data_IF_796067886883
#
_entry.id   IF_796067886883
#
_cell.length_a   1.000
_cell.length_b   1.000
_cell.length_c   1.000
_cell.angle_alpha   90.00
_cell.angle_beta   90.00
_cell.angle_gamma   90.00
#
_symmetry.space_group_name_H-M   'P 1'
#
loop_
_entity.id
_entity.type
_entity.pdbx_description
1 polymer ?
#
# COMPACT_ATOMS: atom_id res chain seq x y z
N UNK A 1 -3.70 -15.88 1.10
CA UNK A 1 -4.83 -15.62 0.88
C UNK A 1 -5.08 -15.15 -0.70
N UNK A 2 -5.33 -15.11 -1.49
CA UNK A 2 -5.33 -14.53 -2.87
C UNK A 2 -4.91 -13.03 -3.13
N UNK A 3 -4.30 -12.68 -3.80
CA UNK A 3 -4.40 -11.39 -4.77
C UNK A 3 -5.22 -11.18 -4.95
N UNK A 4 -5.80 -9.99 -4.83
CA UNK A 4 -7.14 -9.62 -6.21
C UNK A 4 -6.71 -9.74 -7.12
N UNK A 5 -7.66 -10.41 -8.46
CA UNK A 5 -7.90 -9.94 -9.50
C UNK A 5 -7.19 -8.68 -10.36
N UNK A 6 -7.39 -7.95 -9.72
CA UNK A 6 -7.17 -6.41 -10.68
C UNK A 6 -6.06 -5.69 -9.78
N UNK A 7 -4.72 -6.51 -9.19
CA UNK A 7 -4.06 -6.07 -8.94
C UNK A 7 -2.80 -6.81 -10.19
N UNK A 8 -2.39 -5.45 -10.96
CA UNK A 8 -1.51 -5.77 -12.12
C UNK A 8 0.06 -5.76 -12.11
N UNK A 9 0.29 -5.61 -10.53
CA UNK A 9 2.03 -5.29 -10.39
C UNK A 9 2.52 -6.69 -9.74
N UNK A 10 3.72 -7.25 -10.62
CA UNK A 10 4.45 -8.45 -10.13
C UNK A 10 3.60 -9.57 -10.02
N UNK A 11 2.93 -9.57 -10.74
CA UNK A 11 2.19 -10.79 -10.85
C UNK A 11 2.11 -11.19 -12.99
N UNK A 12 2.47 -12.85 -12.51
CA UNK A 12 2.74 -13.43 -14.07
C UNK A 12 1.63 -12.92 -15.15
N UNK A 13 2.07 -12.50 -16.37
CA UNK A 13 0.96 -12.14 -17.21
C UNK A 13 0.30 -10.84 -17.37
N UNK A 14 0.73 -10.15 -16.60
CA UNK A 14 0.27 -8.90 -16.05
C UNK A 14 1.00 -7.47 -15.47
N UNK A 15 0.69 -6.47 -16.16
CA UNK A 15 1.41 -5.59 -15.86
C UNK A 15 0.37 -3.86 -16.38
N UNK A 16 1.49 -2.62 -16.30
CA UNK A 16 0.94 -1.59 -16.64
C UNK A 16 -0.39 -1.51 -17.49
N UNK A 17 0.27 -2.22 -18.94
CA UNK A 17 -0.94 -2.64 -19.94
C UNK A 17 -2.47 -3.26 -19.47
N UNK A 18 -1.88 -4.40 -18.42
CA UNK A 18 -3.25 -4.82 -17.57
C UNK A 18 -3.83 -4.17 -17.09
N UNK A 19 -3.17 -3.42 -16.37
CA UNK A 19 -3.82 -2.59 -15.00
C UNK A 19 -5.14 -1.19 -15.91
N UNK A 20 -3.73 -0.91 -17.23
CA UNK A 20 -4.84 0.32 -18.14
C UNK A 20 -5.78 -0.11 -18.43
N UNK A 21 -6.52 -1.63 -19.35
CA UNK A 21 -7.30 -2.06 -19.59
C UNK A 21 -8.46 -2.50 -18.14
N UNK A 22 -7.89 -2.90 -17.10
CA UNK A 22 -8.95 -3.21 -16.23
C UNK A 22 -9.63 -1.59 -15.53
N UNK A 23 -8.42 -1.10 -15.50
CA UNK A 23 -8.85 0.58 -15.44
C UNK A 23 -10.13 1.51 -16.39
N UNK A 24 -9.70 0.67 -17.47
CA UNK A 24 -10.88 1.57 -18.59
C UNK A 24 -12.27 0.61 -18.73
N UNK A 25 -12.03 -0.87 -18.40
CA UNK A 25 -13.37 -1.45 -18.10
C UNK A 25 -14.15 -1.37 -16.89
N UNK A 26 -13.00 -0.47 -16.35
CA UNK A 26 -14.07 0.40 -14.64
C UNK A 26 -14.91 1.25 -14.99
N UNK A 27 -14.33 2.29 -15.76
CA UNK A 27 -14.64 3.44 -16.59
C UNK A 27 -16.19 3.09 -17.67
N UNK A 28 -15.66 1.35 -18.06
CA UNK A 28 -16.77 1.83 -19.03
C UNK A 28 -18.16 0.79 -18.31
N UNK A 29 -17.72 0.23 -16.59
CA UNK A 29 -19.06 -0.07 -15.86
C UNK A 29 -19.76 1.08 -15.43
N UNK A 30 -18.84 1.95 -14.60
CA UNK A 30 -19.35 2.89 -14.11
C UNK A 30 -20.21 4.11 -15.21
N UNK A 31 -19.39 3.88 -15.86
CA UNK A 31 -20.66 4.76 -17.45
C UNK A 31 -21.87 3.99 -17.24
N UNK A 32 -22.02 2.34 -18.00
CA UNK A 32 -23.04 1.79 -17.90
C UNK A 32 -24.25 1.10 -16.79
N UNK A 33 -23.47 1.45 -15.24
CA UNK A 33 -24.49 1.62 -14.22
C UNK A 33 -25.03 2.73 -14.15
N UNK A 34 -24.51 4.11 -14.78
CA UNK A 34 -24.53 5.21 -14.33
C UNK A 34 -25.61 5.92 -15.47
N UNK A 35 -25.48 5.65 -16.68
CA UNK A 35 -25.66 5.58 -17.92
C UNK A 35 -25.11 7.39 -18.68
N UNK A 36 -24.27 7.38 -17.64
CA UNK A 36 -24.10 8.80 -18.00
C UNK A 36 -22.29 8.64 -17.42
N UNK A 37 -21.82 10.14 -17.90
CA UNK A 37 -20.62 9.87 -17.22
C UNK A 37 -20.14 10.48 -15.92
N UNK A 38 -21.38 10.54 -15.45
CA UNK A 38 -21.83 10.54 -13.65
C UNK A 38 -20.94 9.72 -12.66
N UNK A 39 -20.31 10.36 -11.89
CA UNK A 39 -19.65 9.44 -10.50
C UNK A 39 -18.35 9.89 -10.85
N UNK A 40 -17.65 9.05 -9.46
CA UNK A 40 -16.51 9.56 -8.71
C UNK A 40 -15.12 8.66 -8.70
N UNK A 41 -14.08 9.34 -8.90
CA UNK A 41 -12.74 8.08 -8.98
C UNK A 41 -12.16 8.84 -8.11
N UNK A 42 -12.01 8.40 -6.49
CA UNK A 42 -10.84 7.96 -5.68
C UNK A 42 -9.14 7.77 -6.80
N UNK A 43 -8.42 8.38 -6.35
CA UNK A 43 -7.34 7.85 -6.75
C UNK A 43 -6.29 8.21 -5.25
N UNK A 44 -5.31 7.11 -5.32
CA UNK A 44 -4.72 6.89 -3.99
C UNK A 44 -3.34 6.71 -3.68
N UNK A 45 -2.30 6.75 -3.31
CA UNK A 45 -1.20 6.57 -3.38
C UNK A 45 -0.23 6.26 -2.00
N UNK A 46 0.48 5.56 -1.82
CA UNK A 46 0.92 5.00 -0.39
C UNK A 46 2.23 6.22 0.04
N UNK A 47 2.35 6.82 1.02
CA UNK A 47 3.97 7.29 1.43
C UNK A 47 4.92 6.98 1.56
N UNK A 48 5.75 6.84 0.61
CA UNK A 48 7.01 6.28 0.41
C UNK A 48 7.12 4.91 1.06
N UNK A 49 6.09 3.69 0.27
CA UNK A 49 5.86 3.11 0.68
C UNK A 49 6.61 1.72 1.25
N UNK A 50 8.04 1.31 -0.08
CA UNK A 50 8.80 0.28 0.41
C UNK A 50 9.63 1.21 1.56
N UNK A 51 9.84 2.08 1.91
CA UNK A 51 10.47 2.19 3.48
C UNK A 51 9.69 2.27 4.41
N UNK A 52 8.67 2.08 4.36
CA UNK A 52 7.88 2.27 5.31
C UNK A 52 7.27 1.18 6.02
N UNK A 53 7.60 -0.16 5.24
CA UNK A 53 7.03 -1.58 5.52
C UNK A 53 7.60 -2.26 6.51
N UNK A 54 7.19 -2.15 7.85
CA UNK A 54 7.75 -2.86 9.32
C UNK A 54 8.01 -4.34 8.93
N UNK A 55 9.48 -4.62 8.93
CA UNK A 55 9.42 -5.98 8.74
C UNK A 55 8.44 -7.07 9.79
N UNK A 56 8.91 -6.90 11.03
CA UNK A 56 8.06 -7.73 11.87
C UNK A 56 6.87 -8.04 11.82
N UNK A 57 5.94 -7.06 11.43
CA UNK A 57 4.92 -7.37 10.54
C UNK A 57 4.75 -8.09 9.33
N UNK A 58 5.50 -7.67 8.17
CA UNK A 58 5.09 -8.27 7.50
C UNK A 58 5.70 -9.69 7.54
N UNK A 59 6.75 -10.35 8.17
CA UNK A 59 7.16 -11.80 8.08
C UNK A 59 5.78 -11.88 9.08
N UNK A 60 5.48 -11.45 10.11
CA UNK A 60 4.40 -11.91 10.74
C UNK A 60 3.02 -12.39 9.83
N UNK A 61 3.35 -11.58 8.74
CA UNK A 61 1.96 -11.43 7.84
C UNK A 61 2.55 -12.77 6.94
N UNK A 62 3.67 -12.74 6.17
CA UNK A 62 3.86 -14.21 5.67
C UNK A 62 3.65 -15.07 6.41
N UNK A 63 4.02 -15.60 7.43
CA UNK A 63 4.15 -16.64 8.32
C UNK A 63 2.77 -16.92 8.34
N UNK A 64 1.46 -16.44 8.25
CA UNK A 64 0.20 -17.17 8.17
C UNK A 64 -0.16 -17.66 6.63
N UNK A 65 0.74 -17.86 5.93
CA UNK A 65 0.58 -18.30 4.60
C UNK A 65 1.87 -19.56 4.31
N UNK A 66 3.10 -19.18 4.96
CA UNK A 66 4.13 -20.07 4.66
C UNK A 66 4.32 -20.76 5.77
N UNK A 67 4.02 -21.99 5.37
CA UNK A 67 4.13 -22.85 7.26
C UNK A 67 5.77 -23.85 6.99
N UNK A 68 6.25 -23.62 6.09
CA UNK A 68 7.84 -24.37 5.84
C UNK A 68 8.55 -23.51 6.61
N UNK A 69 9.25 -24.01 8.21
CA UNK A 69 10.21 -23.77 8.96
C UNK A 69 11.26 -22.95 8.37
N UNK A 70 12.08 -23.46 7.47
CA UNK A 70 13.05 -23.07 6.65
C UNK A 70 12.75 -21.97 5.51
N UNK A 71 11.86 -22.20 4.78
CA UNK A 71 11.47 -20.86 3.64
C UNK A 71 11.31 -19.62 4.75
N UNK A 72 10.48 -20.07 5.85
CA UNK A 72 10.46 -18.78 6.57
C UNK A 72 11.66 -17.93 7.64
N UNK A 73 12.02 -19.07 7.70
CA UNK A 73 13.75 -18.47 8.45
C UNK A 73 14.77 -17.73 7.04
N UNK A 74 14.76 -18.52 5.97
CA UNK A 74 15.51 -17.72 4.66
C UNK A 74 14.88 -16.13 4.53
N UNK A 75 13.65 -16.37 4.65
CA UNK A 75 12.45 -15.08 3.82
C UNK A 75 13.04 -13.99 4.93
N UNK A 76 12.52 -14.25 6.37
CA UNK A 76 13.46 -13.20 7.50
C UNK A 76 14.99 -12.83 7.52
N UNK A 77 15.45 -13.93 7.09
CA UNK A 77 16.88 -13.11 6.57
C UNK A 77 17.02 -11.85 6.08
N UNK A 78 16.09 -12.25 4.20
CA UNK A 78 16.13 -11.20 3.25
C UNK A 78 15.83 -9.88 3.58
N UNK A 79 14.05 -10.41 4.85
CA UNK A 79 14.00 -9.33 5.12
C UNK A 79 14.62 -7.94 5.45
N UNK A 80 15.40 -8.62 6.70
CA UNK A 80 16.27 -8.19 8.22
C UNK A 80 17.14 -7.83 6.96
N UNK A 81 17.89 -8.02 5.89
CA UNK A 81 18.52 -7.58 5.22
C UNK A 81 18.54 -6.44 4.62
N UNK A 82 17.38 -6.00 4.45
CA UNK A 82 17.30 -4.70 4.15
C UNK A 82 16.92 -3.61 5.43
N UNK A 83 17.11 -4.00 6.86
CA UNK A 83 17.39 -3.11 8.24
C UNK A 83 18.08 -1.78 7.72
N UNK A 84 17.81 -0.76 8.22
CA UNK A 84 18.77 0.66 7.96
C UNK A 84 19.32 0.76 9.37
N UNK A 85 20.71 0.88 9.27
CA UNK A 85 21.66 0.87 10.42
C UNK A 85 21.95 2.16 10.56
N UNK A 86 21.79 2.74 11.68
CA UNK A 86 21.53 3.81 12.40
C UNK A 86 22.51 4.30 13.53
N UNK A 87 23.67 3.18 13.58
CA UNK A 87 24.54 2.81 14.82
C UNK A 87 25.19 4.12 14.59
N UNK A 88 25.63 4.51 13.41
CA UNK A 88 26.98 5.97 13.14
C UNK A 88 26.17 7.23 14.17
N UNK A 89 24.71 7.27 13.72
CA UNK A 89 23.95 8.56 13.47
C UNK A 89 23.79 8.73 14.91
N UNK A 90 23.62 10.22 15.50
CA UNK A 90 23.10 11.04 16.73
C UNK A 90 21.66 10.25 16.78
N UNK A 91 20.81 11.03 18.10
CA UNK A 91 19.52 10.66 17.99
C UNK A 91 18.76 11.62 17.23
N UNK A 92 19.53 13.02 16.96
CA UNK A 92 18.51 13.75 16.07
C UNK A 92 18.69 13.64 14.65
N UNK A 93 19.36 13.00 14.30
CA UNK A 93 20.19 12.37 12.88
C UNK A 93 19.04 11.09 12.72
N UNK A 94 18.79 10.26 13.37
CA UNK A 94 18.05 9.14 13.82
C UNK A 94 16.18 10.26 13.82
N UNK A 95 16.16 10.66 14.55
CA UNK A 95 14.66 11.48 14.66
C UNK A 95 14.36 12.34 13.33
N UNK A 96 15.74 12.87 12.34
CA UNK A 96 15.49 13.31 10.97
C UNK A 96 15.55 12.48 10.30
N UNK A 97 15.76 11.55 9.80
CA UNK A 97 15.78 9.89 9.36
C UNK A 97 13.83 9.63 9.29
N UNK A 98 13.89 9.49 10.95
CA UNK A 98 11.88 9.31 11.35
C UNK A 98 10.90 9.94 10.69
N UNK A 99 11.68 11.23 10.84
CA UNK A 99 10.33 12.39 10.16
C UNK A 99 10.82 12.79 8.42
N UNK A 100 11.83 12.52 8.00
CA UNK A 100 11.99 12.48 6.51
C UNK A 100 11.66 11.27 5.74
N UNK A 101 12.25 10.01 5.79
CA UNK A 101 12.21 8.58 5.43
C UNK A 101 11.36 8.20 5.62
N UNK A 102 10.82 7.56 6.49
CA UNK A 102 10.15 6.97 7.49
C UNK A 102 8.83 7.67 7.53
N UNK A 103 8.36 8.64 7.06
CA UNK A 103 7.24 9.77 7.37
C UNK A 103 5.98 9.12 8.12
N UNK A 104 5.83 8.62 8.92
CA UNK A 104 5.01 8.50 9.67
C UNK A 104 4.18 9.98 10.06
N UNK A 105 2.82 9.84 10.25
CA UNK A 105 1.90 11.14 10.41
C UNK A 105 2.71 10.97 12.10
N UNK A 106 2.36 9.96 12.75
CA UNK A 106 2.42 9.67 14.05
C UNK A 106 4.01 9.57 14.42
N UNK A 107 5.01 9.70 14.06
CA UNK A 107 6.20 9.94 14.33
C UNK A 107 6.62 11.28 14.56
N UNK A 108 5.67 12.11 13.68
CA UNK A 108 5.92 13.45 14.06
C UNK A 108 5.36 13.98 15.52
N UNK A 109 4.22 13.06 16.14
CA UNK A 109 4.41 13.32 17.44
C UNK A 109 4.27 13.05 18.70
N UNK A 110 5.21 11.62 18.34
CA UNK A 110 5.90 10.95 19.19
C UNK A 110 6.96 10.77 19.47
N UNK A 111 7.90 11.30 20.49
CA UNK A 111 9.11 11.25 20.79
C UNK A 111 9.96 9.74 20.34
N UNK A 112 10.37 9.97 19.32
CA UNK A 112 10.95 8.52 18.95
C UNK A 112 12.42 8.28 19.80
N UNK A 113 12.31 7.45 20.74
CA UNK A 113 13.57 6.87 21.81
C UNK A 113 14.09 5.97 21.35
N UNK A 114 15.16 6.02 20.69
CA UNK A 114 15.81 5.36 20.09
C UNK A 114 16.48 4.05 21.19
N UNK A 115 15.92 3.68 22.03
CA UNK A 115 15.99 2.60 23.50
C UNK A 115 17.74 1.92 23.00
N UNK A 116 18.47 2.87 22.57
CA UNK A 116 19.76 1.92 22.09
C UNK A 116 20.09 0.97 20.70
N UNK A 117 18.70 0.98 20.02
CA UNK A 117 18.80 0.22 19.03
C UNK A 117 19.73 0.64 17.95
N UNK A 118 20.56 -0.37 17.66
CA UNK A 118 21.47 0.21 16.28
C UNK A 118 20.68 0.19 14.70
N UNK A 119 19.70 -0.48 14.52
CA UNK A 119 18.95 -0.79 13.72
C UNK A 119 17.72 -0.43 13.53
N UNK A 120 16.73 0.36 12.26
CA UNK A 120 15.29 0.22 12.39
C UNK A 120 14.79 -0.70 10.81
N UNK A 121 13.98 -1.30 11.89
CA UNK A 121 13.54 -2.48 11.00
C UNK A 121 12.33 -2.61 10.03
N UNK A 122 12.38 -1.57 9.51
CA UNK A 122 11.82 -1.08 8.17
C UNK A 122 12.62 -0.95 6.83
N UNK A 123 11.81 -1.09 5.71
CA UNK A 123 11.95 -1.24 4.62
C UNK A 123 12.21 -2.15 4.05
N UNK A 124 12.30 -2.13 2.59
CA UNK A 124 12.46 -3.52 2.16
C UNK A 124 13.26 -2.33 0.72
N UNK A 125 14.38 -3.16 -0.12
CA UNK A 125 15.37 -3.26 -1.28
C UNK A 125 14.38 -3.09 -2.40
N UNK A 126 14.79 -2.02 -3.21
CA UNK A 126 14.10 -1.75 -4.31
C UNK A 126 15.14 -2.62 -5.71
N UNK A 127 14.43 -3.89 -6.29
CA UNK A 127 14.82 -4.49 -7.16
C UNK A 127 15.13 -5.98 -6.84
N UNK A 128 14.72 -6.33 -5.93
CA UNK A 128 15.11 -8.08 -5.71
C UNK A 128 13.68 -8.52 -5.67
N UNK A 129 13.95 -9.98 -5.95
CA UNK A 129 12.33 -10.55 -6.17
C UNK A 129 11.58 -10.62 -4.56
N UNK A 130 12.21 -10.99 -3.75
CA UNK A 130 11.32 -11.04 -2.24
C UNK A 130 10.69 -9.52 -2.22
N UNK A 131 11.59 -8.71 -2.30
CA UNK A 131 10.83 -7.22 -1.94
C UNK A 131 9.54 -7.27 -2.61
N UNK A 132 9.78 -7.22 -4.06
CA UNK A 132 8.97 -7.41 -5.23
C UNK A 132 7.34 -7.86 -5.10
N UNK A 133 7.88 -9.12 -4.20
CA UNK A 133 6.16 -9.67 -3.97
C UNK A 133 5.82 -9.07 -2.56
N UNK A 134 6.77 -9.54 -1.45
CA UNK A 134 6.44 -8.23 -0.26
C UNK A 134 5.16 -7.33 -0.55
N UNK A 135 5.70 -6.16 -1.35
CA UNK A 135 5.19 -5.13 -1.91
C UNK A 135 4.04 -5.57 -2.38
N UNK A 136 3.52 -5.90 -2.93
CA UNK A 136 2.50 -6.86 -3.41
C UNK A 136 1.61 -7.47 -2.49
N UNK A 137 1.85 -8.18 -1.84
CA UNK A 137 0.96 -9.15 -0.99
C UNK A 137 0.77 -7.86 0.31
N UNK A 138 1.64 -7.34 0.80
CA UNK A 138 1.61 -6.38 2.12
C UNK A 138 0.30 -5.46 2.73
N UNK A 139 -0.22 -4.92 0.94
CA UNK A 139 -1.20 -4.33 1.18
C UNK A 139 -2.96 -4.90 1.21
N UNK A 140 -3.21 -6.30 1.32
CA UNK A 140 -3.75 -7.55 0.85
C UNK A 140 -4.85 -7.47 1.88
N UNK A 141 -5.01 -6.95 2.96
CA UNK A 141 -5.94 -6.18 4.08
C UNK A 141 -6.46 -5.30 3.61
N UNK A 142 -6.21 -4.58 2.79
CA UNK A 142 -6.63 -2.91 2.10
C UNK A 142 -7.58 -3.56 1.56
N UNK A 143 -6.93 -4.20 0.20
CA UNK A 143 -7.90 -5.26 -1.15
C UNK A 143 -8.87 -5.85 -0.37
N UNK A 144 -8.68 -6.59 0.40
CA UNK A 144 -10.22 -7.07 1.15
C UNK A 144 -11.16 -6.25 1.57
N UNK A 145 -10.70 -5.30 2.51
CA UNK A 145 -11.29 -4.78 2.86
C UNK A 145 -12.46 -3.72 1.70
N UNK A 146 -11.60 -2.93 0.43
CA UNK A 146 -12.16 -2.62 -0.45
C UNK A 146 -13.32 -3.28 -1.36
N UNK A 147 -12.41 -4.41 -1.50
CA UNK A 147 -13.06 -5.62 -2.11
C UNK A 147 -14.52 -6.27 -1.82
N UNK A 148 -13.74 -6.91 -0.77
CA UNK A 148 -14.98 -8.07 0.04
C UNK A 148 -15.95 -6.83 1.26
N UNK A 149 -15.30 -6.22 1.91
CA UNK A 149 -16.03 -5.31 3.08
C UNK A 149 -16.72 -4.01 2.39
N UNK A 150 -16.16 -3.08 1.76
CA UNK A 150 -17.16 -2.24 1.16
C UNK A 150 -17.61 -2.83 -0.59
N UNK A 151 -17.25 -4.04 -0.72
CA UNK A 151 -18.27 -4.62 -2.04
C UNK A 151 -17.98 -3.36 -3.11
N UNK A 152 -16.39 -2.24 -3.30
CA UNK A 152 -16.34 -1.93 -4.54
C UNK A 152 -15.94 -3.27 -5.94
N UNK A 153 -17.03 -3.15 -6.82
CA UNK A 153 -16.78 -4.12 -8.01
C UNK A 153 -15.61 -3.30 -8.65
N UNK A 154 -15.10 -1.86 -8.92
CA UNK A 154 -14.07 -1.35 -9.56
C UNK A 154 -12.99 -0.55 -8.78
N UNK A 155 -12.32 -1.23 -8.30
CA UNK A 155 -11.04 -1.24 -8.00
C UNK A 155 -9.84 -1.66 -8.54
N UNK A 156 -9.10 -1.37 -8.72
CA UNK A 156 -7.51 -1.17 -9.82
C UNK A 156 -6.63 -1.19 -8.12
N UNK A 157 -5.27 -2.02 -8.45
CA UNK A 157 -4.14 -1.53 -7.80
C UNK A 157 -3.06 -1.61 -8.59
N UNK A 158 -2.19 -1.03 -8.60
CA UNK A 158 -0.70 -1.44 -9.37
C UNK A 158 0.53 -0.96 -8.24
N UNK A 159 0.71 -2.00 -7.41
CA UNK A 159 1.89 -1.65 -6.48
C UNK A 159 1.44 -0.52 -5.16
N UNK A 160 2.26 0.64 -5.06
CA UNK A 160 1.54 1.64 -4.22
C UNK A 160 0.32 2.59 -4.63
N UNK A 161 -0.26 2.55 -6.20
CA UNK A 161 -1.32 3.36 -6.68
C UNK A 161 -2.32 2.66 -6.73
N UNK A 162 -3.28 3.20 -6.03
CA UNK A 162 -4.64 2.72 -6.62
C UNK A 162 -5.44 3.51 -7.03
N UNK A 163 -7.10 3.00 -7.49
CA UNK A 163 -7.89 3.22 -8.15
C UNK A 163 -9.17 3.19 -7.80
N UNK A 164 -10.47 3.25 -7.01
CA UNK A 164 -11.15 2.95 -6.31
C UNK A 164 -12.66 3.72 -7.22
N UNK A 165 -13.60 3.25 -7.92
CA UNK A 165 -14.94 4.40 -9.08
C UNK A 165 -16.49 4.28 -7.85
N UNK A 166 -17.04 5.18 -7.99
CA UNK A 166 -18.27 4.77 -7.71
C UNK A 166 -18.93 6.22 -7.94
N UNK A 167 -20.34 5.72 -7.77
CA UNK A 167 -21.24 7.13 -8.50
C UNK A 167 -21.41 7.50 -7.05
N UNK A 168 -21.40 7.19 -5.59
CA UNK A 168 -21.57 8.04 -4.80
C UNK A 168 -19.86 8.81 -4.28
N UNK A 169 -20.20 9.83 -3.57
CA UNK A 169 -18.64 10.77 -3.43
C UNK A 169 -18.64 10.13 -1.87
N UNK A 170 -20.04 10.42 -0.94
CA UNK A 170 -19.63 10.05 0.21
C UNK A 170 -19.25 8.40 0.13
N UNK A 171 -19.58 8.03 0.13
CA UNK A 171 -19.31 6.00 -0.32
C UNK A 171 -18.07 6.12 -0.43
N UNK A 172 -16.89 6.87 -1.37
CA UNK A 172 -15.81 6.64 -1.57
C UNK A 172 -14.73 7.18 -0.49
N UNK A 173 -15.80 8.28 0.38
CA UNK A 173 -14.74 9.02 1.20
C UNK A 173 -14.82 8.14 2.30
N UNK A 174 -15.81 7.43 3.07
CA UNK A 174 -15.91 6.55 4.04
C UNK A 174 -15.38 5.44 3.94
N UNK A 175 -14.68 4.86 2.49
CA UNK A 175 -14.15 3.96 2.00
C UNK A 175 -12.52 4.24 2.42
N UNK A 176 -12.44 5.55 1.94
CA UNK A 176 -10.77 5.71 2.35
C UNK A 176 -10.54 6.03 3.63
N UNK A 177 -11.45 6.70 4.56
CA UNK A 177 -11.28 6.31 5.82
C UNK A 177 -10.74 5.44 6.36
N UNK A 178 -11.49 3.86 6.20
CA UNK A 178 -10.97 3.12 6.44
C UNK A 178 -9.55 2.09 5.68
N UNK A 179 -9.55 2.86 4.77
CA UNK A 179 -8.42 2.83 4.35
C UNK A 179 -7.28 3.04 4.76
N UNK A 180 -7.33 4.81 5.45
CA UNK A 180 -6.57 5.13 6.14
C UNK A 180 -6.37 4.08 7.89
N UNK A 181 -7.35 3.98 8.40
CA UNK A 181 -7.54 2.99 9.91
C UNK A 181 -6.45 1.91 9.19
N UNK A 182 -6.70 1.02 8.36
CA UNK A 182 -6.11 -0.33 8.06
C UNK A 182 -4.62 0.09 7.71
N UNK A 183 -4.02 0.87 7.08
CA UNK A 183 -2.95 1.26 6.27
C UNK A 183 -1.87 1.77 7.71
N UNK A 184 -2.39 2.83 8.43
CA UNK A 184 -1.93 3.37 10.08
C UNK A 184 -1.69 2.20 10.78
N UNK A 185 -2.59 0.76 11.27
CA UNK A 185 -2.59 -0.11 11.69
C UNK A 185 -1.62 -1.00 11.23
N UNK A 186 -0.73 -1.03 9.99
CA UNK A 186 0.18 -2.04 9.22
C UNK A 186 1.10 -1.21 9.15
N UNK A 187 1.27 0.27 9.92
CA UNK A 187 2.40 0.89 9.78
C UNK A 187 3.22 1.41 8.20
N UNK A 188 2.16 1.38 7.26
CA UNK A 188 2.19 2.72 6.23
C UNK A 188 1.20 3.30 6.10
N UNK A 189 1.33 3.99 5.16
CA UNK A 189 0.42 5.63 5.53
C UNK A 189 -0.04 5.86 3.73
N UNK A 190 -1.02 6.72 3.87
CA UNK A 190 -1.50 7.37 2.47
C UNK A 190 -0.87 8.16 2.47
N UNK A 191 -0.60 8.97 1.06
CA UNK A 191 0.11 10.17 0.43
C UNK A 191 -1.25 11.31 0.77
N UNK A 192 -1.34 11.74 1.46
CA UNK A 192 -2.45 12.66 1.94
C UNK A 192 -2.39 14.07 0.33
N UNK A 193 -1.29 14.19 -0.09
CA UNK A 193 -1.10 14.99 -1.11
C UNK A 193 -1.40 14.51 -2.51
N UNK A 194 -0.64 13.34 -2.98
CA UNK A 194 -1.29 12.35 -3.85
C UNK A 194 -2.90 11.86 -3.78
N UNK A 195 -3.07 11.53 -2.96
CA UNK A 195 -4.87 11.19 -2.95
C UNK A 195 -5.73 12.06 -2.87
N UNK A 196 -6.79 12.02 -4.05
CA UNK A 196 -8.09 13.31 -4.71
C UNK A 196 -8.74 12.19 -5.02
N UNK A 197 -9.73 12.85 -4.62
CA UNK A 197 -11.42 12.78 -5.61
C UNK A 197 -11.34 13.46 -6.87
N UNK A 198 -11.87 13.07 -7.76
CA UNK A 198 -12.48 13.52 -9.01
C UNK A 198 -13.60 13.28 -9.86
N UNK A 199 -14.36 13.72 -10.44
CA UNK A 199 -15.47 13.92 -11.67
C UNK A 199 -14.47 12.69 -12.71
N UNK A 200 -15.56 11.27 -12.69
CA UNK A 200 -15.51 10.50 -14.19
C UNK A 200 -15.08 11.23 -15.44
N UNK A 201 -16.76 11.91 -15.32
CA UNK A 201 -16.18 13.53 -16.58
C UNK A 201 -14.99 14.11 -16.88
N UNK A 202 -14.25 14.31 -15.93
CA UNK A 202 -12.71 14.44 -15.94
C UNK A 202 -12.21 14.20 -16.66
N UNK A 203 -11.98 12.93 -16.39
CA UNK A 203 -10.86 11.86 -17.09
C UNK A 203 -11.39 11.07 -18.82
N UNK A 204 -12.49 11.49 -19.23
CA UNK A 204 -13.01 11.49 -20.48
C UNK A 204 -12.81 12.33 -21.77
N UNK A 205 -11.98 13.32 -21.30
CA UNK A 205 -11.54 14.59 -22.27
C UNK A 205 -10.23 14.25 -22.28
#
# INVERSE_FOLDING_TARGET
PKLIYDNGASVRDKGVDFTRKEFEKHLHMLFNENKCNDGWILFGDFSKYYDNIPHDQLISDVGNVISDEFSMWLYSVIVDASKVDVSGLTDEEVQGLMNGVFNSIDYRKADFERKGEKYIAKSLDIGDQASQISGVFYPTPIDNYVKIVRQHKMYDRYMDDFAIMHKDKEYLLETLEGIYKIADSKGIHINKKKTYIVKASSVYT
#
